data_IF_846434280262
#
_entry.id   IF_846434280262
#
_cell.length_a   1.000
_cell.length_b   1.000
_cell.length_c   1.000
_cell.angle_alpha   90.00
_cell.angle_beta   90.00
_cell.angle_gamma   90.00
#
_symmetry.space_group_name_H-M   'P 1'
#
loop_
_entity.id
_entity.type
_entity.pdbx_description
1 polymer ?
2 water ?
#
# COMPACT_ATOMS: atom_id res chain seq x y z
N UNK A 3 -0.85 -5.05 -14.97
CA UNK A 3 -0.16 -4.62 -13.70
C UNK A 3 -0.66 -5.39 -12.49
N UNK A 4 0.11 -6.38 -12.02
CA UNK A 4 -0.28 -7.20 -10.88
C UNK A 4 0.04 -6.55 -9.56
N UNK A 5 -0.55 -7.13 -8.53
CA UNK A 5 -0.34 -6.68 -7.18
C UNK A 5 0.04 -7.90 -6.36
N UNK A 6 1.27 -7.91 -5.87
CA UNK A 6 1.77 -9.07 -5.17
C UNK A 6 1.93 -8.72 -3.71
N UNK A 7 1.64 -9.65 -2.82
CA UNK A 7 1.93 -9.48 -1.40
C UNK A 7 2.85 -10.62 -0.95
N UNK A 8 3.71 -10.35 0.01
CA UNK A 8 4.41 -11.43 0.69
C UNK A 8 4.52 -11.13 2.18
N UNK A 9 4.92 -12.11 2.94
CA UNK A 9 5.06 -11.86 4.34
C UNK A 9 6.40 -12.44 4.83
N UNK A 10 7.02 -11.69 5.72
CA UNK A 10 8.24 -12.05 6.45
C UNK A 10 7.85 -12.34 7.88
N UNK A 11 7.85 -13.62 8.22
CA UNK A 11 7.42 -14.17 9.51
C UNK A 11 8.62 -14.54 10.39
N UNK A 12 8.87 -13.76 11.45
CA UNK A 12 10.01 -13.97 12.37
C UNK A 12 9.52 -14.60 13.68
N UNK A 13 10.13 -15.71 14.06
CA UNK A 13 9.73 -16.49 15.21
C UNK A 13 11.02 -17.20 15.71
N UNK A 14 11.35 -17.04 17.00
CA UNK A 14 12.59 -17.60 17.59
C UNK A 14 13.85 -17.23 16.80
N UNK A 15 13.99 -15.96 16.45
CA UNK A 15 15.09 -15.50 15.60
C UNK A 15 15.28 -16.20 14.21
N UNK A 16 14.23 -16.83 13.68
CA UNK A 16 14.26 -17.41 12.32
C UNK A 16 13.18 -16.82 11.38
N UNK A 17 13.34 -17.07 10.08
CA UNK A 17 12.56 -16.40 9.07
C UNK A 17 12.07 -17.47 8.13
N UNK A 18 10.76 -17.58 7.91
CA UNK A 18 10.24 -18.61 7.00
C UNK A 18 10.43 -18.19 5.54
N UNK A 19 11.21 -18.95 4.77
CA UNK A 19 11.43 -18.61 3.37
C UNK A 19 11.18 -19.80 2.45
N UNK A 20 11.15 -19.51 1.16
CA UNK A 20 10.90 -20.54 0.16
C UNK A 20 11.99 -20.46 -0.91
N UNK A 21 12.54 -21.61 -1.28
CA UNK A 21 13.55 -21.61 -2.32
C UNK A 21 12.96 -22.16 -3.61
N UNK A 22 13.05 -21.37 -4.67
CA UNK A 22 12.58 -21.83 -5.99
C UNK A 22 13.36 -23.06 -6.45
N UNK A 23 12.75 -23.87 -7.33
CA UNK A 23 13.28 -25.17 -7.75
C UNK A 23 14.64 -25.03 -8.42
N UNK A 24 15.45 -26.10 -8.41
CA UNK A 24 16.68 -26.10 -9.20
C UNK A 24 17.74 -25.21 -8.58
N UNK A 25 17.71 -25.10 -7.25
CA UNK A 25 18.68 -24.31 -6.55
C UNK A 25 18.54 -22.90 -7.05
N UNK A 26 17.29 -22.43 -7.16
CA UNK A 26 17.02 -21.04 -7.54
C UNK A 26 17.04 -20.14 -6.32
N UNK A 27 16.52 -18.92 -6.48
CA UNK A 27 16.51 -17.85 -5.46
C UNK A 27 15.54 -18.10 -4.30
N UNK A 28 15.81 -17.47 -3.15
CA UNK A 28 14.98 -17.57 -1.96
C UNK A 28 13.97 -16.39 -1.92
N UNK A 29 12.70 -16.65 -1.60
CA UNK A 29 11.70 -15.58 -1.50
C UNK A 29 10.88 -15.69 -0.20
N UNK A 30 10.29 -14.58 0.24
CA UNK A 30 9.25 -14.65 1.28
C UNK A 30 8.02 -15.26 0.60
N UNK A 31 7.27 -16.12 1.29
CA UNK A 31 6.02 -16.64 0.67
C UNK A 31 4.94 -15.55 0.51
N UNK A 32 3.98 -15.78 -0.37
CA UNK A 32 2.89 -14.82 -0.63
C UNK A 32 2.22 -15.14 -1.96
N UNK A 33 1.61 -14.13 -2.60
CA UNK A 33 1.00 -14.30 -3.95
C UNK A 33 0.18 -13.09 -4.39
N UNK A 34 -0.53 -13.22 -5.53
CA UNK A 34 -1.30 -12.10 -6.12
C UNK A 34 -2.66 -11.81 -5.45
N UNK A 35 -2.99 -10.53 -5.34
CA UNK A 35 -4.30 -10.05 -4.93
C UNK A 35 -5.36 -10.57 -5.89
N UNK A 36 -6.50 -10.98 -5.35
CA UNK A 36 -7.68 -11.28 -6.18
C UNK A 36 -8.66 -10.11 -6.11
N UNK A 37 -9.36 -9.83 -7.21
CA UNK A 37 -10.31 -8.69 -7.29
C UNK A 37 -11.24 -8.68 -6.07
N UNK A 38 -11.47 -7.51 -5.49
CA UNK A 38 -12.30 -7.40 -4.29
C UNK A 38 -11.61 -7.56 -2.95
N UNK A 39 -10.44 -8.17 -2.92
CA UNK A 39 -9.74 -8.33 -1.66
C UNK A 39 -9.04 -7.04 -1.20
N UNK A 40 -8.86 -6.88 0.12
CA UNK A 40 -7.89 -5.89 0.60
C UNK A 40 -6.50 -6.54 0.63
N UNK A 41 -5.41 -5.76 0.73
CA UNK A 41 -4.08 -6.38 0.82
C UNK A 41 -3.92 -7.28 2.06
N UNK A 42 -4.67 -6.99 3.12
CA UNK A 42 -4.57 -7.78 4.33
C UNK A 42 -5.17 -9.17 4.10
N UNK A 43 -6.38 -9.21 3.54
CA UNK A 43 -7.00 -10.50 3.15
C UNK A 43 -6.09 -11.36 2.25
N UNK A 44 -5.54 -10.76 1.19
CA UNK A 44 -4.68 -11.46 0.24
C UNK A 44 -3.50 -12.18 0.89
N UNK A 45 -2.66 -11.43 1.60
CA UNK A 45 -1.49 -11.99 2.29
C UNK A 45 -1.83 -13.13 3.25
N UNK A 46 -2.92 -13.04 4.02
CA UNK A 46 -3.30 -14.16 4.90
C UNK A 46 -3.72 -15.43 4.11
N UNK A 47 -4.50 -15.22 3.05
CA UNK A 47 -4.91 -16.31 2.21
C UNK A 47 -3.71 -16.89 1.44
N UNK A 48 -2.99 -16.05 0.71
CA UNK A 48 -1.89 -16.53 -0.15
C UNK A 48 -0.83 -17.22 0.70
N UNK A 49 -0.51 -16.60 1.82
CA UNK A 49 0.52 -17.12 2.68
C UNK A 49 0.19 -18.52 3.12
N UNK A 50 -1.05 -18.68 3.57
CA UNK A 50 -1.54 -19.95 4.07
C UNK A 50 -1.66 -20.98 2.95
N UNK A 51 -2.15 -20.57 1.79
CA UNK A 51 -2.18 -21.46 0.64
C UNK A 51 -0.82 -22.04 0.35
N UNK A 52 0.22 -21.25 0.57
CA UNK A 52 1.53 -21.63 0.12
C UNK A 52 2.35 -22.32 1.22
N UNK A 53 2.02 -22.09 2.49
CA UNK A 53 2.88 -22.57 3.57
C UNK A 53 2.12 -23.46 4.57
N UNK A 54 0.79 -23.36 4.59
CA UNK A 54 -0.03 -24.10 5.57
C UNK A 54 -0.14 -23.31 6.86
N UNK A 55 0.61 -22.22 6.95
CA UNK A 55 0.62 -21.42 8.17
C UNK A 55 -0.31 -20.19 8.13
N UNK A 56 -1.05 -20.00 9.21
CA UNK A 56 -1.90 -18.84 9.38
C UNK A 56 -1.08 -17.83 10.14
N UNK A 57 -0.96 -16.63 9.60
CA UNK A 57 -0.22 -15.57 10.27
C UNK A 57 -1.23 -14.74 11.03
N UNK A 58 -0.86 -14.36 12.25
CA UNK A 58 -1.81 -13.85 13.24
C UNK A 58 -2.13 -12.37 13.02
N UNK A 59 -1.14 -11.51 13.06
CA UNK A 59 -1.44 -10.11 12.82
C UNK A 59 -0.37 -9.45 11.95
N UNK A 60 -0.36 -9.80 10.67
CA UNK A 60 0.64 -9.29 9.76
C UNK A 60 0.44 -7.79 9.63
N UNK A 61 1.54 -7.04 9.48
CA UNK A 61 1.49 -5.59 9.37
C UNK A 61 2.28 -5.19 8.15
N UNK A 62 1.73 -4.25 7.40
CA UNK A 62 2.42 -3.79 6.20
C UNK A 62 3.70 -3.02 6.55
N UNK A 63 4.77 -3.30 5.82
CA UNK A 63 6.02 -2.60 6.06
C UNK A 63 6.62 -2.03 4.79
N UNK A 64 6.47 -2.70 3.66
CA UNK A 64 7.07 -2.22 2.43
C UNK A 64 6.05 -2.11 1.32
N UNK A 65 6.07 -0.96 0.64
CA UNK A 65 5.30 -0.76 -0.60
C UNK A 65 6.29 -0.38 -1.70
N UNK A 66 6.34 -1.20 -2.76
CA UNK A 66 7.33 -1.06 -3.84
C UNK A 66 6.74 -1.12 -5.26
N UNK A 67 7.17 -0.19 -6.10
CA UNK A 67 6.95 -0.32 -7.54
C UNK A 67 8.11 -1.11 -8.15
N UNK A 68 7.80 -2.20 -8.85
CA UNK A 68 8.82 -3.02 -9.49
C UNK A 68 8.79 -2.81 -11.01
N UNK A 69 9.90 -2.34 -11.57
CA UNK A 69 9.94 -1.99 -12.97
C UNK A 69 10.89 -2.89 -13.72
N UNK A 70 10.46 -3.40 -14.87
CA UNK A 70 11.34 -4.08 -15.80
C UNK A 70 11.68 -3.02 -16.84
N UNK A 71 12.96 -2.82 -17.04
CA UNK A 71 13.44 -1.73 -17.88
C UNK A 71 14.20 -2.34 -19.04
N UNK A 72 13.87 -1.94 -20.26
CA UNK A 72 14.49 -2.57 -21.42
C UNK A 72 14.51 -1.63 -22.62
N UNK A 73 15.64 -1.62 -23.33
CA UNK A 73 15.86 -0.71 -24.44
C UNK A 73 15.44 0.71 -24.04
N UNK A 74 16.00 1.21 -22.94
CA UNK A 74 15.72 2.58 -22.50
C UNK A 74 14.31 2.93 -22.03
N UNK A 75 13.35 2.02 -22.11
CA UNK A 75 12.00 2.35 -21.55
C UNK A 75 11.37 1.31 -20.58
N UNK A 76 10.44 1.76 -19.73
CA UNK A 76 9.65 0.83 -18.91
C UNK A 76 8.82 -0.09 -19.79
N UNK A 77 9.01 -1.39 -19.61
CA UNK A 77 8.31 -2.36 -20.41
C UNK A 77 7.41 -3.26 -19.55
N UNK A 78 7.61 -3.21 -18.23
CA UNK A 78 6.73 -3.91 -17.31
C UNK A 78 6.77 -3.30 -15.91
N UNK A 79 5.72 -3.51 -15.14
CA UNK A 79 5.65 -2.90 -13.82
C UNK A 79 4.60 -3.56 -12.96
N UNK A 80 4.98 -3.94 -11.75
CA UNK A 80 3.98 -4.43 -10.82
C UNK A 80 4.19 -3.81 -9.44
N UNK A 81 3.33 -4.14 -8.50
CA UNK A 81 3.44 -3.61 -7.16
C UNK A 81 3.69 -4.73 -6.17
N UNK A 82 4.54 -4.50 -5.18
CA UNK A 82 4.78 -5.50 -4.14
C UNK A 82 4.50 -4.89 -2.76
N UNK A 83 3.68 -5.55 -1.95
CA UNK A 83 3.42 -5.16 -0.56
C UNK A 83 3.99 -6.22 0.38
N UNK A 84 4.97 -5.83 1.20
CA UNK A 84 5.64 -6.74 2.11
C UNK A 84 5.12 -6.53 3.53
N UNK A 85 4.61 -7.60 4.13
CA UNK A 85 4.19 -7.56 5.52
C UNK A 85 5.26 -8.15 6.44
N UNK A 86 5.07 -7.94 7.74
CA UNK A 86 5.87 -8.56 8.76
C UNK A 86 4.96 -9.19 9.80
N UNK A 87 5.29 -10.38 10.27
CA UNK A 87 4.54 -10.97 11.36
C UNK A 87 5.49 -11.71 12.30
N UNK A 88 5.13 -11.73 13.58
CA UNK A 88 5.94 -12.40 14.60
C UNK A 88 5.20 -13.59 15.22
N UNK A 89 3.88 -13.51 15.32
CA UNK A 89 3.07 -14.64 15.75
C UNK A 89 2.42 -15.41 14.56
N UNK A 90 2.18 -16.72 14.72
CA UNK A 90 1.59 -17.58 13.68
C UNK A 90 1.08 -18.92 14.22
N UNK A 91 0.17 -19.56 13.50
CA UNK A 91 -0.27 -20.89 13.91
C UNK A 91 -0.32 -21.89 12.74
N UNK A 92 -0.05 -23.17 13.01
CA UNK A 92 -0.15 -24.22 12.00
C UNK A 92 1.18 -24.87 11.66
N UNK A 93 1.14 -26.05 11.06
CA UNK A 93 2.37 -26.77 10.68
C UNK A 93 2.84 -26.41 9.28
N UNK A 94 4.10 -25.99 9.16
CA UNK A 94 4.76 -25.81 7.87
C UNK A 94 4.55 -27.03 6.95
N UNK A 95 4.12 -26.81 5.69
CA UNK A 95 4.14 -27.85 4.65
C UNK A 95 5.59 -28.17 4.22
N UNK A 96 5.94 -29.45 4.10
CA UNK A 96 7.24 -29.76 3.51
C UNK A 96 7.41 -29.02 2.16
N UNK A 97 6.67 -29.47 1.15
CA UNK A 97 6.84 -28.92 -0.19
C UNK A 97 5.69 -27.97 -0.55
N UNK A 98 6.00 -26.90 -1.28
CA UNK A 98 5.01 -26.07 -1.92
C UNK A 98 5.20 -26.30 -3.42
N UNK A 99 4.15 -26.05 -4.24
CA UNK A 99 4.40 -26.16 -5.70
C UNK A 99 5.36 -25.09 -6.23
N UNK A 100 5.66 -24.05 -5.47
CA UNK A 100 6.71 -23.12 -5.92
C UNK A 100 8.12 -23.39 -5.41
N UNK A 101 8.29 -24.33 -4.48
CA UNK A 101 9.61 -24.63 -3.94
C UNK A 101 9.56 -25.16 -2.52
N UNK A 102 10.73 -25.42 -1.95
CA UNK A 102 10.84 -26.02 -0.62
C UNK A 102 10.84 -24.93 0.45
N UNK A 103 10.14 -25.18 1.55
CA UNK A 103 10.01 -24.21 2.65
C UNK A 103 11.04 -24.52 3.73
N UNK A 104 11.70 -23.48 4.24
CA UNK A 104 12.67 -23.65 5.31
C UNK A 104 12.70 -22.47 6.26
N UNK A 105 12.66 -22.73 7.55
CA UNK A 105 13.06 -21.72 8.50
C UNK A 105 14.57 -21.47 8.40
N UNK A 106 14.93 -20.21 8.20
CA UNK A 106 16.31 -19.84 8.10
C UNK A 106 16.64 -18.97 9.31
N UNK A 107 17.91 -18.99 9.71
CA UNK A 107 18.35 -18.17 10.83
C UNK A 107 18.48 -16.74 10.40
N UNK A 108 17.86 -15.86 11.20
CA UNK A 108 17.75 -14.46 10.85
C UNK A 108 19.07 -13.95 10.28
N UNK A 109 20.16 -14.12 11.01
CA UNK A 109 21.40 -13.46 10.63
C UNK A 109 22.13 -14.16 9.46
N UNK A 110 21.54 -15.24 8.95
CA UNK A 110 22.03 -15.82 7.70
C UNK A 110 21.26 -15.36 6.43
N UNK A 111 20.13 -14.67 6.64
CA UNK A 111 19.19 -14.43 5.53
C UNK A 111 19.82 -13.58 4.44
N UNK A 112 20.63 -12.62 4.83
CA UNK A 112 21.27 -11.70 3.89
C UNK A 112 22.40 -12.33 3.06
N UNK A 113 22.78 -13.57 3.35
CA UNK A 113 23.78 -14.25 2.54
C UNK A 113 23.20 -15.25 1.52
N UNK A 114 21.88 -15.42 1.49
CA UNK A 114 21.26 -16.40 0.59
C UNK A 114 21.14 -15.82 -0.81
N UNK A 115 21.19 -16.67 -1.86
CA UNK A 115 20.97 -16.13 -3.20
C UNK A 115 19.55 -15.55 -3.37
N UNK A 116 19.44 -14.26 -3.67
CA UNK A 116 18.12 -13.64 -3.88
C UNK A 116 18.21 -12.44 -4.81
N UNK A 117 17.11 -12.04 -5.44
CA UNK A 117 17.16 -10.85 -6.30
C UNK A 117 17.78 -9.74 -5.44
N UNK A 118 18.57 -8.87 -6.05
CA UNK A 118 19.27 -7.80 -5.33
C UNK A 118 18.33 -6.86 -4.56
N UNK A 119 17.17 -6.54 -5.11
CA UNK A 119 16.24 -5.63 -4.41
C UNK A 119 15.63 -6.26 -3.16
N UNK A 120 15.41 -7.56 -3.21
CA UNK A 120 14.99 -8.28 -2.03
C UNK A 120 15.97 -8.12 -0.89
N UNK A 121 17.25 -8.04 -1.19
CA UNK A 121 18.23 -7.99 -0.13
C UNK A 121 18.02 -6.72 0.66
N UNK A 122 17.80 -5.62 -0.04
CA UNK A 122 17.59 -4.32 0.61
C UNK A 122 16.34 -4.29 1.47
N UNK A 123 15.26 -4.90 0.95
CA UNK A 123 14.00 -4.96 1.66
C UNK A 123 14.19 -5.71 2.95
N UNK A 124 14.79 -6.90 2.84
CA UNK A 124 15.05 -7.77 4.01
C UNK A 124 15.95 -7.08 5.04
N UNK A 125 16.93 -6.31 4.55
CA UNK A 125 17.85 -5.56 5.40
C UNK A 125 17.14 -4.45 6.21
N UNK A 126 16.13 -3.83 5.62
CA UNK A 126 15.34 -2.87 6.39
C UNK A 126 14.33 -3.60 7.31
N UNK A 127 13.52 -4.49 6.73
CA UNK A 127 12.38 -5.07 7.43
C UNK A 127 12.79 -6.01 8.55
N UNK A 128 13.94 -6.65 8.40
CA UNK A 128 14.44 -7.55 9.41
C UNK A 128 14.90 -6.75 10.65
N UNK A 129 15.28 -5.49 10.45
CA UNK A 129 15.84 -4.68 11.55
C UNK A 129 15.08 -3.42 11.90
N UNK A 130 13.92 -3.20 11.31
CA UNK A 130 13.18 -1.96 11.59
C UNK A 130 11.69 -2.24 11.54
N UNK A 131 10.91 -1.52 12.34
CA UNK A 131 9.46 -1.60 12.23
C UNK A 131 8.91 -0.39 11.47
N UNK A 132 9.80 0.39 10.86
CA UNK A 132 9.37 1.55 10.08
C UNK A 132 8.89 1.12 8.67
N UNK A 133 8.03 1.93 8.06
CA UNK A 133 7.54 1.68 6.70
C UNK A 133 8.62 2.02 5.66
N UNK A 134 8.79 1.15 4.66
CA UNK A 134 9.74 1.38 3.58
C UNK A 134 8.99 1.61 2.24
N UNK A 135 9.32 2.68 1.51
CA UNK A 135 8.69 2.96 0.22
C UNK A 135 9.77 2.92 -0.81
N UNK A 136 9.54 2.28 -1.97
CA UNK A 136 10.62 2.17 -2.93
C UNK A 136 10.31 1.85 -4.38
N UNK A 137 11.31 2.00 -5.25
CA UNK A 137 11.22 1.62 -6.65
C UNK A 137 12.45 0.82 -7.01
N UNK A 138 12.25 -0.32 -7.66
CA UNK A 138 13.35 -1.11 -8.16
C UNK A 138 13.24 -1.28 -9.66
N UNK A 139 14.33 -0.97 -10.36
CA UNK A 139 14.40 -1.14 -11.82
C UNK A 139 15.22 -2.38 -12.15
N UNK A 140 14.59 -3.31 -12.86
CA UNK A 140 15.26 -4.53 -13.23
C UNK A 140 15.36 -4.66 -14.75
N UNK A 141 16.38 -5.40 -15.18
CA UNK A 141 16.39 -5.83 -16.57
C UNK A 141 15.50 -7.08 -16.72
N UNK A 142 15.24 -7.49 -17.97
CA UNK A 142 14.42 -8.65 -18.14
C UNK A 142 14.97 -9.94 -17.46
N UNK A 143 16.26 -9.99 -17.14
CA UNK A 143 16.81 -11.16 -16.46
C UNK A 143 16.94 -10.94 -14.96
N UNK A 144 16.41 -9.82 -14.49
CA UNK A 144 16.36 -9.52 -13.05
C UNK A 144 17.71 -9.15 -12.44
N UNK A 145 18.47 -8.43 -13.25
CA UNK A 145 19.68 -7.77 -12.82
C UNK A 145 19.21 -6.36 -12.39
N UNK A 146 19.59 -5.93 -11.19
CA UNK A 146 19.20 -4.63 -10.63
C UNK A 146 19.91 -3.48 -11.32
N UNK A 147 19.17 -2.60 -12.00
CA UNK A 147 19.77 -1.41 -12.61
C UNK A 147 19.84 -0.26 -11.61
N UNK A 148 18.87 -0.17 -10.72
CA UNK A 148 18.87 0.85 -9.70
C UNK A 148 17.63 0.76 -8.81
N UNK A 149 17.57 1.68 -7.85
CA UNK A 149 16.52 1.67 -6.87
C UNK A 149 16.42 3.03 -6.18
N UNK A 150 15.27 3.28 -5.59
CA UNK A 150 15.08 4.41 -4.71
C UNK A 150 14.36 3.85 -3.51
N UNK A 151 14.98 4.02 -2.35
CA UNK A 151 14.41 3.60 -1.10
C UNK A 151 14.22 4.78 -0.15
N UNK A 152 13.12 4.76 0.58
CA UNK A 152 12.78 5.82 1.53
C UNK A 152 12.08 5.16 2.75
N UNK A 153 12.72 5.22 3.94
CA UNK A 153 14.00 5.87 4.23
C UNK A 153 15.20 5.16 3.60
N UNK A 154 16.24 5.91 3.25
CA UNK A 154 17.45 5.35 2.63
C UNK A 154 18.16 4.30 3.51
N UNK A 155 18.86 3.31 2.88
CA UNK A 155 19.58 2.28 3.65
C UNK A 155 20.79 2.83 4.40
N UNK B 3 -7.11 -0.89 -14.12
CA UNK B 3 -7.07 -0.59 -12.66
C UNK B 3 -6.12 0.58 -12.33
N UNK B 4 -6.65 1.66 -11.77
CA UNK B 4 -5.79 2.79 -11.42
C UNK B 4 -5.44 2.88 -9.94
N UNK B 5 -4.44 3.70 -9.66
CA UNK B 5 -3.89 3.81 -8.32
C UNK B 5 -3.89 5.25 -7.85
N UNK B 6 -4.81 5.56 -6.95
CA UNK B 6 -4.98 6.92 -6.45
C UNK B 6 -4.36 7.06 -5.06
N UNK B 7 -3.73 8.21 -4.80
CA UNK B 7 -3.30 8.55 -3.46
C UNK B 7 -3.95 9.86 -3.05
N UNK B 8 -4.19 10.02 -1.76
CA UNK B 8 -4.45 11.36 -1.25
C UNK B 8 -3.83 11.55 0.14
N UNK B 9 -3.87 12.77 0.64
CA UNK B 9 -3.30 13.05 1.92
C UNK B 9 -4.30 13.86 2.76
N UNK B 10 -4.44 13.46 4.01
CA UNK B 10 -5.13 14.23 5.03
C UNK B 10 -4.10 15.02 5.86
N UNK B 11 -4.06 16.32 5.63
CA UNK B 11 -3.14 17.18 6.34
C UNK B 11 -3.89 17.81 7.51
N UNK B 12 -3.57 17.42 8.74
CA UNK B 12 -4.13 18.08 9.93
C UNK B 12 -3.16 19.13 10.45
N UNK B 13 -3.57 20.40 10.44
CA UNK B 13 -2.76 21.51 10.95
C UNK B 13 -3.59 22.24 12.02
N UNK B 14 -3.09 22.26 13.26
CA UNK B 14 -3.80 22.90 14.39
C UNK B 14 -5.31 22.69 14.39
N UNK B 15 -5.74 21.45 14.25
CA UNK B 15 -7.15 21.14 14.33
C UNK B 15 -7.96 21.61 13.13
N UNK B 16 -7.27 21.84 12.02
CA UNK B 16 -7.95 22.06 10.75
C UNK B 16 -7.41 21.11 9.68
N UNK B 17 -8.27 20.71 8.75
CA UNK B 17 -7.97 19.71 7.74
C UNK B 17 -8.12 20.35 6.37
N UNK B 18 -7.13 20.21 5.50
CA UNK B 18 -7.24 20.80 4.16
C UNK B 18 -8.07 19.93 3.21
N UNK B 19 -9.16 20.45 2.68
CA UNK B 19 -10.01 19.63 1.81
C UNK B 19 -10.39 20.37 0.53
N UNK B 20 -10.97 19.63 -0.40
CA UNK B 20 -11.36 20.20 -1.68
C UNK B 20 -12.84 19.92 -1.93
N UNK B 21 -13.58 20.94 -2.29
CA UNK B 21 -14.97 20.76 -2.60
C UNK B 21 -15.11 20.80 -4.10
N UNK B 22 -15.71 19.77 -4.66
CA UNK B 22 -15.92 19.72 -6.10
C UNK B 22 -16.98 20.67 -6.59
N UNK B 23 -16.85 21.11 -7.85
CA UNK B 23 -17.65 22.17 -8.42
C UNK B 23 -19.13 21.82 -8.39
N UNK B 24 -19.95 22.82 -8.06
CA UNK B 24 -21.41 22.66 -8.04
C UNK B 24 -21.84 22.32 -6.62
N UNK B 25 -21.07 22.82 -5.67
CA UNK B 25 -21.26 22.44 -4.29
C UNK B 25 -21.53 20.93 -4.27
N UNK B 26 -20.61 20.14 -4.85
CA UNK B 26 -20.67 18.69 -4.69
C UNK B 26 -19.85 18.20 -3.50
N UNK B 27 -19.44 16.93 -3.54
CA UNK B 27 -18.67 16.34 -2.42
C UNK B 27 -17.27 16.93 -2.13
N UNK B 28 -16.85 16.77 -0.87
CA UNK B 28 -15.54 17.20 -0.35
C UNK B 28 -14.60 16.01 -0.38
N UNK B 29 -13.34 16.21 -0.81
CA UNK B 29 -12.36 15.12 -0.85
C UNK B 29 -11.00 15.53 -0.24
N UNK B 30 -10.16 14.56 0.11
CA UNK B 30 -8.77 14.91 0.41
C UNK B 30 -8.07 15.13 -0.94
N UNK B 31 -7.20 16.15 -1.03
CA UNK B 31 -6.48 16.32 -2.30
C UNK B 31 -5.50 15.18 -2.57
N UNK B 32 -5.17 14.97 -3.84
CA UNK B 32 -4.26 13.86 -4.25
C UNK B 32 -4.29 13.60 -5.75
N UNK B 33 -4.03 12.36 -6.17
CA UNK B 33 -4.11 12.00 -7.61
C UNK B 33 -3.49 10.67 -7.96
N UNK B 34 -3.45 10.35 -9.26
CA UNK B 34 -3.11 9.01 -9.72
C UNK B 34 -1.60 8.78 -9.86
N UNK B 35 -1.15 7.59 -9.51
CA UNK B 35 0.25 7.20 -9.72
C UNK B 35 0.67 7.27 -11.20
N UNK B 36 1.81 7.86 -11.50
CA UNK B 36 2.40 7.72 -12.83
C UNK B 36 3.35 6.51 -12.86
N UNK B 37 3.66 5.98 -14.04
CA UNK B 37 4.52 4.78 -14.12
C UNK B 37 5.88 5.05 -13.44
N UNK B 38 6.40 4.09 -12.70
CA UNK B 38 7.75 4.28 -12.14
C UNK B 38 7.89 4.91 -10.76
N UNK B 39 6.96 5.79 -10.37
CA UNK B 39 6.90 6.35 -9.02
C UNK B 39 6.56 5.34 -7.91
N UNK B 40 7.06 5.61 -6.70
CA UNK B 40 6.48 4.99 -5.50
C UNK B 40 5.28 5.82 -5.00
N UNK B 41 4.40 5.18 -4.23
CA UNK B 41 3.26 5.88 -3.66
C UNK B 41 3.66 7.17 -2.93
N UNK B 42 4.83 7.18 -2.28
CA UNK B 42 5.28 8.35 -1.51
C UNK B 42 5.60 9.50 -2.44
N UNK B 43 6.25 9.21 -3.57
CA UNK B 43 6.54 10.22 -4.62
C UNK B 43 5.26 10.76 -5.26
N UNK B 44 4.32 9.88 -5.55
CA UNK B 44 3.06 10.32 -6.16
C UNK B 44 2.32 11.34 -5.29
N UNK B 45 2.11 11.00 -4.01
CA UNK B 45 1.30 11.83 -3.14
C UNK B 45 1.92 13.24 -2.99
N UNK B 46 3.23 13.32 -2.89
CA UNK B 46 3.84 14.64 -2.78
C UNK B 46 3.71 15.47 -4.08
N UNK B 47 3.89 14.83 -5.23
CA UNK B 47 3.74 15.59 -6.45
C UNK B 47 2.25 15.98 -6.68
N UNK B 48 1.36 15.00 -6.53
CA UNK B 48 -0.05 15.23 -6.82
C UNK B 48 -0.62 16.22 -5.83
N UNK B 49 -0.28 16.03 -4.55
CA UNK B 49 -0.78 16.92 -3.52
C UNK B 49 -0.35 18.34 -3.84
N UNK B 50 0.93 18.50 -4.19
CA UNK B 50 1.46 19.80 -4.56
C UNK B 50 0.78 20.46 -5.79
N UNK B 51 0.53 19.68 -6.83
CA UNK B 51 -0.05 20.17 -8.07
C UNK B 51 -1.45 20.66 -7.82
N UNK B 52 -2.21 19.87 -7.10
CA UNK B 52 -3.56 20.25 -6.72
C UNK B 52 -3.69 21.44 -5.74
N UNK B 53 -2.72 21.62 -4.83
CA UNK B 53 -2.91 22.59 -3.72
C UNK B 53 -1.89 23.74 -3.59
N UNK B 54 -0.73 23.63 -4.23
CA UNK B 54 0.35 24.61 -4.02
C UNK B 54 1.22 24.22 -2.83
N UNK B 55 0.81 23.22 -2.05
CA UNK B 55 1.48 22.93 -0.79
C UNK B 55 2.40 21.69 -0.87
N UNK B 56 3.49 21.74 -0.11
CA UNK B 56 4.42 20.64 0.03
C UNK B 56 4.20 19.97 1.38
N UNK B 57 3.74 18.73 1.35
CA UNK B 57 3.57 17.97 2.59
C UNK B 57 4.93 17.40 3.01
N UNK B 58 5.25 17.56 4.28
CA UNK B 58 6.62 17.34 4.71
C UNK B 58 6.94 15.87 4.94
N UNK B 59 6.31 15.23 5.92
CA UNK B 59 6.54 13.79 6.02
C UNK B 59 5.26 12.97 6.01
N UNK B 60 4.61 12.87 4.85
CA UNK B 60 3.37 12.15 4.89
C UNK B 60 3.70 10.69 5.22
N UNK B 61 2.76 9.99 5.86
CA UNK B 61 2.90 8.59 6.18
C UNK B 61 1.60 7.87 5.77
N UNK B 62 1.74 6.69 5.16
CA UNK B 62 0.61 5.85 4.80
C UNK B 62 -0.19 5.39 6.02
N UNK B 63 -1.53 5.49 5.93
CA UNK B 63 -2.47 5.09 6.99
C UNK B 63 -3.65 4.22 6.52
N UNK B 64 -3.96 4.26 5.21
CA UNK B 64 -5.09 3.52 4.68
C UNK B 64 -4.82 2.95 3.31
N UNK B 65 -5.03 1.65 3.16
CA UNK B 65 -4.89 0.99 1.86
C UNK B 65 -6.23 0.33 1.53
N UNK B 66 -6.92 0.84 0.50
CA UNK B 66 -8.28 0.38 0.17
C UNK B 66 -8.45 -0.10 -1.25
N UNK B 67 -9.24 -1.15 -1.39
CA UNK B 67 -9.74 -1.55 -2.70
C UNK B 67 -11.13 -0.97 -2.87
N UNK B 68 -11.28 -0.13 -3.88
CA UNK B 68 -12.57 0.42 -4.20
C UNK B 68 -13.14 -0.38 -5.38
N UNK B 69 -14.39 -0.83 -5.24
CA UNK B 69 -15.03 -1.69 -6.21
C UNK B 69 -16.37 -1.06 -6.64
N UNK B 70 -16.62 -0.99 -7.95
CA UNK B 70 -17.96 -0.64 -8.42
C UNK B 70 -18.70 -1.93 -8.74
N UNK B 71 -19.88 -2.08 -8.17
CA UNK B 71 -20.62 -3.34 -8.27
C UNK B 71 -21.90 -3.08 -9.03
N UNK B 72 -22.18 -3.89 -10.05
CA UNK B 72 -23.35 -3.66 -10.90
C UNK B 72 -23.90 -4.98 -11.50
N UNK B 73 -25.23 -5.16 -11.45
CA UNK B 73 -25.86 -6.39 -11.94
C UNK B 73 -25.20 -7.62 -11.31
N UNK B 74 -24.94 -7.59 -10.02
CA UNK B 74 -24.33 -8.74 -9.35
C UNK B 74 -22.86 -9.10 -9.64
N UNK B 75 -22.21 -8.42 -10.60
CA UNK B 75 -20.75 -8.58 -10.80
C UNK B 75 -19.90 -7.30 -10.47
N UNK B 76 -18.67 -7.50 -9.99
CA UNK B 76 -17.66 -6.42 -9.92
C UNK B 76 -17.43 -5.96 -11.36
N UNK B 77 -17.68 -4.69 -11.64
CA UNK B 77 -17.50 -4.14 -13.01
C UNK B 77 -16.29 -3.19 -13.10
N UNK B 78 -15.80 -2.77 -11.94
CA UNK B 78 -14.67 -1.85 -11.89
C UNK B 78 -13.98 -1.87 -10.52
N UNK B 79 -12.67 -1.72 -10.53
CA UNK B 79 -11.88 -1.79 -9.31
C UNK B 79 -10.70 -0.83 -9.32
N UNK B 80 -10.53 -0.03 -8.27
CA UNK B 80 -9.26 0.70 -8.16
C UNK B 80 -8.70 0.71 -6.73
N UNK B 81 -7.50 1.23 -6.56
CA UNK B 81 -6.83 1.22 -5.26
C UNK B 81 -6.66 2.64 -4.74
N UNK B 82 -6.86 2.82 -3.44
CA UNK B 82 -6.64 4.13 -2.82
C UNK B 82 -5.66 4.00 -1.64
N UNK B 83 -4.70 4.92 -1.62
CA UNK B 83 -3.63 4.91 -0.62
C UNK B 83 -3.79 6.22 0.10
N UNK B 84 -4.18 6.17 1.37
CA UNK B 84 -4.44 7.41 2.11
C UNK B 84 -3.28 7.74 3.05
N UNK B 85 -2.76 8.96 2.91
CA UNK B 85 -1.64 9.39 3.74
C UNK B 85 -2.11 10.39 4.81
N UNK B 86 -1.29 10.55 5.84
CA UNK B 86 -1.53 11.54 6.89
C UNK B 86 -0.25 12.39 7.18
N UNK B 87 -0.47 13.66 7.49
CA UNK B 87 0.61 14.60 7.64
C UNK B 87 0.17 15.72 8.58
N UNK B 88 1.12 16.18 9.41
CA UNK B 88 0.89 17.35 10.26
C UNK B 88 1.66 18.60 9.81
N UNK B 89 2.90 18.43 9.36
CA UNK B 89 3.72 19.57 8.90
C UNK B 89 3.67 19.79 7.37
N UNK B 90 3.77 21.05 6.92
CA UNK B 90 3.70 21.39 5.50
C UNK B 90 4.20 22.81 5.24
N UNK B 91 4.55 23.08 3.99
CA UNK B 91 5.09 24.38 3.59
C UNK B 91 4.36 24.86 2.34
N UNK B 92 4.29 26.17 2.14
CA UNK B 92 3.80 26.71 0.88
C UNK B 92 2.42 27.32 1.04
N UNK B 93 2.02 28.16 0.07
CA UNK B 93 0.76 28.89 0.09
C UNK B 93 -0.35 28.14 -0.68
N UNK B 94 -1.45 27.84 0.00
CA UNK B 94 -2.64 27.18 -0.57
C UNK B 94 -3.13 27.94 -1.83
N UNK B 95 -3.42 27.25 -2.94
CA UNK B 95 -4.08 27.90 -4.09
C UNK B 95 -5.57 28.21 -3.82
N UNK B 96 -6.08 29.37 -4.25
CA UNK B 96 -7.53 29.61 -4.09
C UNK B 96 -8.34 28.60 -4.91
N UNK B 97 -8.21 28.67 -6.21
CA UNK B 97 -8.91 27.73 -7.05
C UNK B 97 -7.98 26.60 -7.50
N UNK B 98 -8.56 25.44 -7.75
CA UNK B 98 -7.83 24.32 -8.33
C UNK B 98 -8.64 23.92 -9.59
N UNK B 99 -8.13 23.02 -10.46
CA UNK B 99 -9.13 22.73 -11.49
C UNK B 99 -10.17 21.73 -11.02
N UNK B 100 -9.85 20.99 -9.96
CA UNK B 100 -10.80 20.04 -9.39
C UNK B 100 -11.81 20.65 -8.43
N UNK B 101 -11.63 21.92 -8.03
CA UNK B 101 -12.59 22.59 -7.14
C UNK B 101 -12.00 23.57 -6.12
N UNK B 102 -12.77 23.90 -5.10
CA UNK B 102 -12.30 24.89 -4.14
C UNK B 102 -11.63 24.27 -2.89
N UNK B 103 -10.46 24.80 -2.53
CA UNK B 103 -9.70 24.36 -1.36
C UNK B 103 -10.10 25.17 -0.13
N UNK B 104 -10.33 24.47 0.98
CA UNK B 104 -10.58 25.14 2.22
C UNK B 104 -10.08 24.33 3.42
N UNK B 105 -9.46 25.00 4.37
CA UNK B 105 -9.15 24.40 5.65
C UNK B 105 -10.44 24.28 6.42
N UNK B 106 -10.81 23.08 6.86
CA UNK B 106 -12.05 22.88 7.62
C UNK B 106 -11.67 22.39 9.00
N UNK B 107 -12.49 22.74 9.99
CA UNK B 107 -12.26 22.25 11.35
C UNK B 107 -12.44 20.75 11.45
N UNK B 108 -11.45 20.12 12.07
CA UNK B 108 -11.44 18.70 12.31
C UNK B 108 -12.81 18.15 12.76
N UNK B 109 -13.39 18.71 13.82
CA UNK B 109 -14.58 18.11 14.39
C UNK B 109 -15.84 18.38 13.55
N UNK B 110 -15.71 19.16 12.48
CA UNK B 110 -16.80 19.36 11.50
C UNK B 110 -16.75 18.48 10.24
N UNK B 111 -15.60 17.88 9.97
CA UNK B 111 -15.39 17.10 8.74
C UNK B 111 -16.45 16.02 8.49
N UNK B 112 -16.80 15.24 9.50
CA UNK B 112 -17.74 14.13 9.28
C UNK B 112 -19.14 14.62 8.89
N UNK B 113 -19.39 15.91 9.03
CA UNK B 113 -20.66 16.44 8.63
C UNK B 113 -20.71 17.06 7.21
N UNK B 114 -19.59 17.11 6.50
CA UNK B 114 -19.57 17.61 5.13
C UNK B 114 -20.16 16.58 4.17
N UNK B 115 -20.75 17.05 3.06
CA UNK B 115 -21.18 16.04 2.09
C UNK B 115 -20.01 15.29 1.46
N UNK B 116 -20.04 13.97 1.53
CA UNK B 116 -18.96 13.20 0.92
C UNK B 116 -19.39 11.75 0.66
N UNK B 117 -18.72 11.04 -0.24
CA UNK B 117 -19.01 9.63 -0.43
C UNK B 117 -18.89 8.94 0.92
N UNK B 118 -19.74 7.94 1.15
CA UNK B 118 -19.94 7.34 2.46
C UNK B 118 -18.71 6.57 2.90
N UNK B 119 -17.98 6.00 1.94
CA UNK B 119 -16.75 5.30 2.28
C UNK B 119 -15.73 6.24 2.89
N UNK B 120 -15.65 7.45 2.33
CA UNK B 120 -14.70 8.45 2.85
C UNK B 120 -14.98 8.86 4.29
N UNK B 121 -16.23 8.76 4.73
CA UNK B 121 -16.54 9.05 6.14
C UNK B 121 -15.84 8.09 7.08
N UNK B 122 -15.89 6.80 6.77
CA UNK B 122 -15.23 5.79 7.59
C UNK B 122 -13.74 6.05 7.62
N UNK B 123 -13.15 6.29 6.45
CA UNK B 123 -11.74 6.60 6.35
C UNK B 123 -11.39 7.83 7.21
N UNK B 124 -12.17 8.91 7.10
CA UNK B 124 -11.87 10.11 7.88
C UNK B 124 -12.06 9.87 9.37
N UNK B 125 -13.12 9.17 9.70
CA UNK B 125 -13.40 8.81 11.09
C UNK B 125 -12.22 8.11 11.75
N UNK B 126 -11.65 7.09 11.09
CA UNK B 126 -10.47 6.44 11.62
C UNK B 126 -9.21 7.37 11.59
N UNK B 127 -8.78 7.79 10.40
CA UNK B 127 -7.48 8.48 10.23
C UNK B 127 -7.37 9.79 11.01
N UNK B 128 -8.49 10.53 11.13
CA UNK B 128 -8.46 11.75 11.90
C UNK B 128 -8.19 11.51 13.40
N UNK B 129 -8.41 10.29 13.88
CA UNK B 129 -8.38 9.99 15.33
C UNK B 129 -7.46 8.88 15.71
N UNK B 130 -6.67 8.36 14.78
CA UNK B 130 -5.80 7.24 15.06
C UNK B 130 -4.57 7.38 14.22
N UNK B 131 -3.47 6.77 14.66
CA UNK B 131 -2.28 6.70 13.82
C UNK B 131 -2.00 5.26 13.35
N UNK B 132 -2.92 4.34 13.65
CA UNK B 132 -2.85 2.96 13.22
C UNK B 132 -3.27 2.80 11.73
N UNK B 133 -2.70 1.80 11.08
CA UNK B 133 -3.03 1.47 9.68
C UNK B 133 -4.47 0.93 9.51
N UNK B 134 -5.16 1.41 8.48
CA UNK B 134 -6.50 0.93 8.15
C UNK B 134 -6.52 0.17 6.84
N UNK B 135 -7.01 -1.05 6.83
CA UNK B 135 -7.14 -1.78 5.55
C UNK B 135 -8.59 -2.05 5.28
N UNK B 136 -8.99 -2.03 4.01
CA UNK B 136 -10.40 -2.16 3.67
C UNK B 136 -10.78 -2.27 2.21
N UNK B 137 -12.06 -2.57 2.00
CA UNK B 137 -12.69 -2.68 0.69
C UNK B 137 -14.05 -2.00 0.82
N UNK B 138 -14.36 -1.16 -0.16
CA UNK B 138 -15.68 -0.56 -0.27
C UNK B 138 -16.31 -1.00 -1.58
N UNK B 139 -17.55 -1.46 -1.51
CA UNK B 139 -18.36 -1.79 -2.69
C UNK B 139 -19.37 -0.70 -2.96
N UNK B 140 -19.32 -0.09 -4.15
CA UNK B 140 -20.22 1.02 -4.51
C UNK B 140 -21.11 0.60 -5.67
N UNK B 141 -22.19 1.34 -5.92
CA UNK B 141 -22.96 1.25 -7.17
C UNK B 141 -22.37 2.25 -8.16
N UNK B 142 -22.76 2.14 -9.44
CA UNK B 142 -22.19 3.13 -10.35
C UNK B 142 -22.40 4.60 -9.92
N UNK B 143 -23.37 4.85 -9.06
CA UNK B 143 -23.62 6.22 -8.66
C UNK B 143 -23.00 6.59 -7.33
N UNK B 144 -22.21 5.66 -6.80
CA UNK B 144 -21.50 5.86 -5.54
C UNK B 144 -22.38 5.85 -4.28
N UNK B 145 -23.39 4.99 -4.28
CA UNK B 145 -24.12 4.62 -3.09
C UNK B 145 -23.38 3.43 -2.49
N UNK B 146 -22.99 3.53 -1.21
CA UNK B 146 -22.21 2.46 -0.57
C UNK B 146 -23.05 1.20 -0.33
N UNK B 147 -22.70 0.10 -0.98
CA UNK B 147 -23.39 -1.16 -0.73
C UNK B 147 -22.85 -1.87 0.50
N UNK B 148 -21.55 -1.76 0.75
CA UNK B 148 -20.96 -2.43 1.91
C UNK B 148 -19.50 -2.10 1.99
N UNK B 149 -18.87 -2.53 3.09
CA UNK B 149 -17.44 -2.33 3.29
C UNK B 149 -16.94 -3.35 4.28
N UNK B 150 -15.67 -3.71 4.17
CA UNK B 150 -14.98 -4.45 5.21
C UNK B 150 -13.78 -3.62 5.63
N UNK B 151 -13.77 -3.17 6.88
CA UNK B 151 -12.65 -2.40 7.38
C UNK B 151 -11.93 -3.16 8.51
N UNK B 152 -10.63 -2.88 8.65
CA UNK B 152 -9.81 -3.55 9.63
C UNK B 152 -8.64 -2.64 10.01
N UNK B 153 -8.60 -2.16 11.27
CA UNK B 153 -9.52 -2.45 12.37
C UNK B 153 -10.95 -1.98 12.09
N UNK B 154 -11.95 -2.70 12.57
CA UNK B 154 -13.36 -2.33 12.32
C UNK B 154 -13.72 -1.15 13.22
N UNK B 155 -14.54 -0.23 12.70
CA UNK B 155 -14.91 0.97 13.47
C UNK B 155 -15.38 0.60 14.89
#
# INVERSE_FOLDING_TARGET
MSLQRVTNCIVVDHDQVLLLQKPRRGWWVAPGGKMEAGESILETVKREYWEETGITVKNPELKGIFSMVIFDEGKIVSEWMLFTFKATEHEGEMLKQSPEGKLEWKKKDEVLELPMAAGDKWIFKHVLHSDRLLYGTFHYTPDFELLSYRLDPEPQMKKKGIITITTDPNSSSVDKLAAALEHHHHHH
MSLQRVTNCIVVDHDQVLLLQKPRRGWWVAPGGKMEAGESILETVKREYWEETGITVKNPELKGIFSMVIFDEGKIVSEWMLFTFKATEHEGEMLKQSPEGKLEWKKKDEVLELPMAAGDKWIFKHVLHSDRLLYGTFHYTPDFELLSYRLDPEPQMKKKGIITITTDPNSSSVDKLAAALEHHHHHH
#
